data_IF_288615800339
#
_entry.id   IF_288615800339
#
_cell.length_a   1.000
_cell.length_b   1.000
_cell.length_c   1.000
_cell.angle_alpha   90.00
_cell.angle_beta   90.00
_cell.angle_gamma   90.00
#
_symmetry.space_group_name_H-M   'P 1'
#
loop_
_entity.id
_entity.type
_entity.pdbx_description
1 polymer ?
#
# COMPACT_ATOMS: atom_id res chain seq x y z
N UNK A 1 -7.87 19.43 10.08
CA UNK A 1 -7.21 19.31 8.84
C UNK A 1 -7.48 18.41 8.24
N UNK A 2 -8.46 17.81 7.19
CA UNK A 2 -8.40 16.79 6.40
C UNK A 2 -7.46 17.25 4.88
N UNK A 3 -6.53 17.10 4.77
CA UNK A 3 -5.77 17.14 3.40
C UNK A 3 -6.07 15.83 3.04
N UNK A 4 -7.14 16.00 1.99
CA UNK A 4 -6.96 15.19 0.42
C UNK A 4 -5.65 15.63 -0.42
N UNK A 5 -5.05 14.33 -0.32
CA UNK A 5 -4.14 14.40 -1.35
C UNK A 5 -4.56 14.57 -2.78
N UNK A 6 -5.05 15.32 -3.09
CA UNK A 6 -5.76 16.10 -5.05
C UNK A 6 -4.42 14.91 -6.16
N UNK A 7 -3.16 15.22 -5.66
CA UNK A 7 -1.68 14.00 -6.42
C UNK A 7 -1.96 12.61 -6.02
N UNK A 8 -2.37 12.51 -5.23
CA UNK A 8 -2.76 10.93 -4.67
C UNK A 8 -3.50 9.95 -5.60
N UNK A 9 -4.81 10.76 -5.24
CA UNK A 9 -6.20 10.14 -6.64
C UNK A 9 -5.66 9.30 -7.76
N UNK A 10 -4.94 10.86 -8.77
CA UNK A 10 -4.77 10.08 -9.88
C UNK A 10 -3.16 9.04 -9.80
N UNK A 11 -2.55 9.35 -8.83
CA UNK A 11 -1.42 8.46 -8.35
C UNK A 11 -2.16 6.69 -8.45
N UNK A 12 -2.70 7.06 -7.58
CA UNK A 12 -3.85 5.29 -7.33
C UNK A 12 -4.47 5.54 -9.14
N UNK A 13 -5.16 6.12 -9.18
CA UNK A 13 -5.57 5.75 -11.09
C UNK A 13 -4.71 5.24 -11.43
N UNK A 14 -3.51 6.03 -11.63
CA UNK A 14 -2.80 5.20 -12.67
C UNK A 14 -2.08 3.70 -12.26
N UNK A 15 -1.92 3.96 -11.51
CA UNK A 15 -1.33 2.48 -10.99
C UNK A 15 -2.57 1.37 -10.86
N UNK A 16 -3.35 1.47 -10.52
CA UNK A 16 -5.03 0.56 -10.25
C UNK A 16 -4.86 0.04 -11.93
N UNK A 17 -4.94 1.20 -13.20
CA UNK A 17 -4.85 1.14 -14.51
C UNK A 17 -3.64 -0.17 -14.73
N UNK A 18 -2.44 -0.40 -14.10
CA UNK A 18 -1.56 -1.44 -14.61
C UNK A 18 -1.65 -3.26 -14.45
N UNK A 19 -2.45 -2.90 -13.11
CA UNK A 19 -3.44 -4.28 -12.33
C UNK A 19 -3.59 -5.52 -13.08
N UNK A 20 -4.49 -4.86 -14.07
CA UNK A 20 -5.32 -5.69 -14.90
C UNK A 20 -6.41 -6.12 -14.16
N UNK A 21 -6.97 -5.59 -13.26
CA UNK A 21 -7.83 -6.07 -11.95
C UNK A 21 -9.07 -6.30 -12.89
N UNK A 22 -9.16 -7.69 -12.14
CA UNK A 22 -10.90 -8.28 -12.86
C UNK A 22 -11.65 -8.84 -11.46
N UNK A 23 -13.04 -8.76 -11.29
CA UNK A 23 -13.80 -9.62 -10.08
C UNK A 23 -13.11 -10.64 -9.86
N UNK A 24 -12.54 -11.15 -10.72
CA UNK A 24 -11.73 -12.83 -10.01
C UNK A 24 -10.03 -12.16 -9.09
N UNK A 25 -10.01 -11.44 -9.23
CA UNK A 25 -8.69 -10.61 -9.20
C UNK A 25 -8.47 -10.95 -6.98
N UNK A 26 -7.59 -11.07 -6.49
CA UNK A 26 -7.68 -11.26 -4.96
C UNK A 26 -6.56 -10.29 -4.42
N UNK A 27 -7.43 -9.21 -3.73
CA UNK A 27 -6.20 -7.93 -3.74
C UNK A 27 -5.59 -8.34 -2.50
N UNK A 28 -4.57 -7.66 -2.07
CA UNK A 28 -4.14 -7.56 -0.87
C UNK A 28 -3.42 -5.47 -0.68
N UNK A 29 -4.43 -4.94 0.30
CA UNK A 29 -3.65 -3.60 0.45
C UNK A 29 -2.58 -3.74 2.06
N UNK A 30 -1.79 -2.87 1.36
CA UNK A 30 -1.19 -2.93 3.13
C UNK A 30 -0.68 -1.84 3.29
N UNK A 31 -1.10 -1.54 4.63
CA UNK A 31 -1.32 -0.19 5.34
C UNK A 31 -2.29 0.52 4.70
N UNK A 32 -3.55 -0.30 5.05
CA UNK A 32 -4.57 0.39 4.03
C UNK A 32 -5.51 1.47 4.46
N UNK A 33 -4.97 1.53 5.97
CA UNK A 33 -5.85 3.23 6.84
C UNK A 33 -6.97 2.81 6.70
N UNK A 34 -7.55 3.93 6.49
CA UNK A 34 -9.50 4.28 6.53
C UNK A 34 -10.01 3.10 5.12
N UNK A 35 -9.27 2.33 4.28
CA UNK A 35 -9.94 1.40 3.11
C UNK A 35 -10.15 2.21 1.91
N UNK A 36 -9.56 3.35 1.76
CA UNK A 36 -10.15 4.50 0.33
C UNK A 36 -9.95 3.64 -0.38
N UNK A 37 -8.65 3.36 -0.88
CA UNK A 37 -8.32 2.27 -2.10
C UNK A 37 -9.49 1.03 -2.18
N UNK A 38 -9.36 0.21 -0.66
CA UNK A 38 -10.03 -0.89 -0.70
C UNK A 38 -11.55 -0.89 -1.61
N UNK A 39 -12.08 0.38 -1.21
CA UNK A 39 -13.56 0.80 -1.35
C UNK A 39 -13.51 0.68 -3.02
N UNK A 40 -12.59 1.54 -3.86
CA UNK A 40 -12.84 2.08 -4.99
C UNK A 40 -12.76 0.89 -5.77
N UNK A 41 -11.34 -0.17 -5.05
CA UNK A 41 -11.00 -1.13 -6.02
C UNK A 41 -12.31 -1.80 -5.82
N UNK A 42 -13.40 -2.35 -4.72
CA UNK A 42 -14.40 -2.73 -4.75
C UNK A 42 -15.64 -2.58 -5.70
N UNK A 43 -15.86 -0.94 -5.70
CA UNK A 43 -16.73 -0.49 -6.43
C UNK A 43 -16.60 -0.55 -8.24
N UNK A 44 -15.18 0.04 -8.39
CA UNK A 44 -14.55 0.13 -10.06
C UNK A 44 -14.92 -1.58 -10.07
N UNK A 45 -14.31 -2.64 -9.74
CA UNK A 45 -13.79 -3.78 -10.34
C UNK A 45 -14.67 -5.17 -9.82
N UNK A 46 -15.23 -4.84 -8.85
CA UNK A 46 -15.98 -5.91 -8.04
C UNK A 46 -14.93 -7.39 -7.63
N UNK A 47 -13.38 -6.98 -7.32
CA UNK A 47 -12.58 -7.54 -6.70
C UNK A 47 -12.79 -7.90 -5.24
N UNK A 48 -12.49 -9.11 -5.11
CA UNK A 48 -12.10 -9.42 -3.21
C UNK A 48 -10.64 -8.44 -2.91
N UNK A 49 -10.80 -7.46 -2.00
CA UNK A 49 -9.68 -7.13 -0.96
C UNK A 49 -9.53 -7.37 0.27
N UNK A 50 -8.14 -7.32 1.04
CA UNK A 50 -8.04 -7.62 2.25
C UNK A 50 -7.15 -6.75 2.53
N UNK A 51 -7.62 -5.94 3.64
CA UNK A 51 -6.46 -5.00 3.69
C UNK A 51 -5.68 -5.40 5.38
N UNK A 52 -4.71 -4.74 5.38
CA UNK A 52 -4.23 -5.05 6.61
C UNK A 52 -3.65 -3.56 7.52
N UNK A 53 -3.40 -3.27 8.93
CA UNK A 53 -2.91 -2.11 9.07
C UNK A 53 -2.02 -2.18 10.42
N UNK A 54 -1.27 -1.61 10.88
CA UNK A 54 -0.88 -1.92 12.33
C UNK A 54 -1.58 -1.36 13.26
N UNK A 55 -2.20 -0.21 13.12
CA UNK A 55 -2.84 0.35 13.83
C UNK A 55 -4.28 0.10 14.18
N UNK A 56 -4.66 -0.91 15.50
CA UNK A 56 -6.03 -1.59 15.56
C UNK A 56 -6.88 -0.55 15.47
N UNK A 57 -6.34 0.92 15.95
CA UNK A 57 -7.98 2.49 15.79
C UNK A 57 -8.12 2.11 14.29
N UNK A 58 -6.78 2.39 13.55
CA UNK A 58 -7.11 2.49 11.48
C UNK A 58 -8.18 1.17 11.13
N UNK A 59 -7.75 0.11 11.25
CA UNK A 59 -8.48 -1.33 11.14
C UNK A 59 -9.75 -0.82 12.01
N UNK A 60 -10.17 -0.65 13.36
CA UNK A 60 -11.43 -0.35 13.55
C UNK A 60 -12.24 0.44 12.44
N UNK A 61 -11.74 1.75 11.79
CA UNK A 61 -12.18 2.79 11.56
C UNK A 61 -12.54 2.30 9.97
N UNK A 62 -11.59 1.05 9.29
CA UNK A 62 -12.00 0.74 7.82
C UNK A 62 -13.26 -0.20 7.82
N UNK A 63 -13.21 -0.57 8.61
CA UNK A 63 -14.12 -1.96 9.27
C UNK A 63 -15.75 -1.20 9.22
N UNK A 64 -15.36 0.21 9.83
CA UNK A 64 -16.66 1.20 10.29
C UNK A 64 -16.87 1.70 8.94
N UNK A 65 -15.81 1.99 7.99
CA UNK A 65 -16.13 2.33 6.55
C UNK A 65 -16.99 1.29 5.50
N UNK A 66 -16.18 0.10 5.54
CA UNK A 66 -16.99 -0.99 4.91
C UNK A 66 -18.37 -1.15 5.05
N UNK A 67 -18.20 -1.46 6.45
CA UNK A 67 -20.06 -1.64 6.71
C UNK A 67 -20.54 -0.35 6.12
N UNK A 68 -20.13 0.58 6.13
CA UNK A 68 -20.96 1.95 6.20
C UNK A 68 -21.28 2.14 4.11
N UNK A 69 -20.50 1.61 3.82
CA UNK A 69 -20.68 0.61 2.02
C UNK A 69 -21.52 -0.18 1.45
N UNK A 70 -21.88 -0.85 2.46
CA UNK A 70 -22.24 -2.44 2.20
C UNK A 70 -21.66 -3.30 1.63
N UNK A 71 -20.46 -3.24 1.76
CA UNK A 71 -19.06 -4.29 0.84
C UNK A 71 -18.85 -5.05 1.56
N UNK A 72 -19.27 -5.52 2.85
CA UNK A 72 -19.12 -6.62 3.90
C UNK A 72 -18.59 -8.07 3.02
N UNK A 73 -19.33 -8.29 2.18
CA UNK A 73 -19.50 -9.33 1.14
C UNK A 73 -17.83 -9.50 0.37
N UNK A 74 -17.25 -8.45 0.00
CA UNK A 74 -16.24 -8.21 -0.82
C UNK A 74 -14.85 -7.63 0.13
N UNK A 75 -15.12 -7.01 1.30
CA UNK A 75 -13.75 -6.11 1.85
C UNK A 75 -14.17 -6.85 2.99
N UNK A 76 -12.47 -7.02 3.48
CA UNK A 76 -12.03 -7.50 4.85
C UNK A 76 -11.41 -6.66 5.14
N UNK A 77 -10.79 -6.39 6.54
CA UNK A 77 -9.23 -5.91 7.04
C UNK A 77 -9.34 -6.39 9.14
N UNK A 78 -7.97 -6.75 8.58
CA UNK A 78 -7.34 -6.80 9.96
C UNK A 78 -6.01 -6.13 10.33
N UNK A 79 -6.04 -5.91 11.45
CA UNK A 79 -4.38 -5.75 12.48
C UNK A 79 -3.48 -6.39 11.48
N UNK A 80 -2.39 -6.33 11.42
CA UNK A 80 -1.21 -6.99 10.84
C UNK A 80 0.11 -5.81 10.40
N UNK A 81 1.36 -7.34 10.90
CA UNK A 81 2.87 -6.51 10.67
C UNK A 81 3.41 -6.42 8.89
N UNK A 82 3.36 -5.89 8.34
CA UNK A 82 3.99 -5.51 6.67
C UNK A 82 5.17 -5.96 6.70
N UNK A 83 6.41 -6.53 8.11
CA UNK A 83 7.27 -7.23 8.05
C UNK A 83 6.82 -8.89 8.21
N UNK A 84 5.92 -9.52 8.20
CA UNK A 84 5.34 -10.40 8.76
C UNK A 84 3.93 -10.77 8.50
N UNK A 85 3.70 -10.41 7.48
CA UNK A 85 1.91 -11.08 6.75
C UNK A 85 1.35 -12.00 7.22
N UNK A 86 0.22 -12.08 7.65
CA UNK A 86 -0.74 -13.35 8.46
C UNK A 86 -1.29 -14.19 7.09
N UNK A 87 -0.65 -14.24 5.99
CA UNK A 87 -1.19 -15.08 5.01
C UNK A 87 0.28 -15.92 4.37
N UNK A 88 -0.53 -17.17 3.87
CA UNK A 88 0.05 -18.05 2.94
C UNK A 88 1.16 -17.77 2.20
N UNK A 89 2.62 -18.21 1.44
CA UNK A 89 3.29 -17.76 0.32
C UNK A 89 1.81 -18.04 -1.14
N UNK A 90 2.00 -16.85 -2.07
CA UNK A 90 1.27 -17.29 -3.33
C UNK A 90 -0.27 -17.61 -3.39
N UNK A 91 -0.89 -16.30 -2.39
CA UNK A 91 -2.33 -16.14 -2.24
C UNK A 91 -2.66 -15.26 -3.15
N UNK A 92 -2.37 -13.97 -2.98
CA UNK A 92 -2.70 -13.09 -3.63
C UNK A 92 -1.87 -12.82 -4.99
N UNK A 93 -3.24 -12.24 -6.21
CA UNK A 93 -3.12 -11.71 -7.39
C UNK A 93 -2.32 -10.18 -7.61
N UNK A 94 -2.54 -9.66 -6.53
CA UNK A 94 -2.05 -8.11 -6.22
C UNK A 94 -1.79 -7.91 -5.14
N UNK A 95 -0.68 -7.48 -4.78
CA UNK A 95 -0.44 -6.53 -3.48
C UNK A 95 -0.24 -5.51 -3.71
N UNK A 96 -0.94 -4.27 -3.25
CA UNK A 96 -0.95 -3.12 -3.44
C UNK A 96 -0.36 -1.98 -1.67
N UNK A 97 0.36 -1.28 -1.99
CA UNK A 97 0.81 -0.41 -1.04
C UNK A 97 1.42 1.04 -1.40
N UNK A 98 0.58 2.19 -1.06
CA UNK A 98 0.65 3.64 -1.06
C UNK A 98 1.50 4.03 -0.19
N UNK A 99 2.09 5.13 -0.50
CA UNK A 99 3.90 5.91 0.00
C UNK A 99 4.03 5.54 1.82
N UNK A 100 4.29 4.07 1.76
CA UNK A 100 4.14 3.57 3.07
C UNK A 100 6.18 3.53 3.21
N UNK A 101 6.55 2.57 2.08
CA UNK A 101 7.95 1.90 1.85
C UNK A 101 8.88 3.33 1.89
N UNK A 102 8.31 4.33 2.00
CA UNK A 102 9.08 5.85 2.00
C UNK A 102 9.23 6.13 3.73
N UNK A 103 8.31 5.63 4.69
CA UNK A 103 8.24 5.69 6.20
C UNK A 103 9.18 4.83 6.96
N UNK A 104 9.89 3.78 5.86
CA UNK A 104 10.65 2.90 6.51
C UNK A 104 12.30 2.60 6.25
N UNK A 105 13.26 2.63 6.94
CA UNK A 105 14.71 2.60 6.88
C UNK A 105 14.46 1.27 5.92
N UNK A 106 15.80 1.59 5.31
CA UNK A 106 16.09 0.40 3.85
C UNK A 106 16.17 -0.76 4.27
N UNK A 107 16.87 -0.92 5.29
CA UNK A 107 16.54 -2.61 6.22
C UNK A 107 14.88 -2.99 6.31
N UNK A 108 14.29 -2.06 6.89
CA UNK A 108 12.84 -2.25 6.30
C UNK A 108 11.93 -2.62 5.29
N UNK A 109 12.32 -1.16 4.28
CA UNK A 109 11.73 -1.89 3.19
C UNK A 109 12.22 -3.03 2.25
N UNK A 110 13.33 -3.87 2.57
CA UNK A 110 13.57 -5.11 2.20
C UNK A 110 12.77 -5.93 2.52
N UNK A 111 12.53 -5.60 4.00
CA UNK A 111 11.95 -7.21 4.61
C UNK A 111 10.53 -6.84 4.80
N UNK A 112 9.32 -5.51 3.98
CA UNK A 112 8.21 -5.70 3.44
C UNK A 112 8.22 -6.02 2.16
N UNK A 113 9.05 -5.89 1.23
CA UNK A 113 8.86 -6.76 -0.18
C UNK A 113 9.29 -7.92 -0.46
N UNK A 114 10.14 -8.74 1.13
CA UNK A 114 10.11 -9.88 1.11
C UNK A 114 8.92 -10.52 1.28
N UNK A 115 8.11 -10.22 2.31
CA UNK A 115 6.94 -10.40 2.37
C UNK A 115 5.68 -10.38 1.23
N UNK A 116 5.65 -8.96 0.38
CA UNK A 116 5.17 -8.81 -0.43
C UNK A 116 5.37 -9.65 -1.86
N UNK A 117 6.55 -10.48 -2.07
CA UNK A 117 7.03 -11.14 -3.05
C UNK A 117 6.43 -12.69 -2.27
N UNK A 118 6.75 -13.03 -1.21
CA UNK A 118 6.10 -14.45 -0.93
C UNK A 118 4.46 -14.09 -0.76
N UNK A 119 3.90 -13.42 -0.71
CA UNK A 119 2.44 -13.68 -0.77
C UNK A 119 1.77 -13.43 -1.97
N UNK A 120 2.57 -13.25 -2.76
CA UNK A 120 2.46 -13.08 -4.50
C UNK A 120 2.21 -13.98 -5.20
N UNK A 121 1.07 -14.66 -5.67
CA UNK A 121 1.29 -15.32 -7.00
C UNK A 121 2.15 -15.72 -7.97
N UNK A 122 2.70 -16.88 -8.20
CA UNK A 122 3.68 -16.57 -9.70
C UNK A 122 2.95 -16.31 -10.68
N UNK A 123 3.30 -14.69 -10.87
CA UNK A 123 2.97 -13.81 -11.87
C UNK A 123 2.09 -12.67 -11.39
N UNK A 124 1.70 -12.62 -10.80
CA UNK A 124 1.12 -11.88 -9.37
C UNK A 124 2.18 -10.29 -9.62
N UNK A 125 0.95 -9.42 -9.03
CA UNK A 125 1.88 -7.93 -9.33
C UNK A 125 1.99 -7.10 -8.29
N UNK A 126 2.87 -6.50 -7.81
CA UNK A 126 3.10 -5.56 -6.89
C UNK A 126 2.67 -4.04 -7.52
N UNK A 127 1.70 -3.48 -6.86
CA UNK A 127 1.17 -2.10 -7.43
C UNK A 127 1.94 -0.91 -6.18
N UNK A 128 2.86 -0.14 -6.61
CA UNK A 128 3.16 0.64 -5.56
C UNK A 128 3.64 2.15 -6.09
N UNK A 129 3.40 3.27 -5.32
CA UNK A 129 3.79 4.45 -5.25
C UNK A 129 4.55 4.81 -4.43
N UNK A 130 5.96 5.32 -4.49
CA UNK A 130 6.39 6.48 -3.10
C UNK A 130 6.77 7.42 -3.66
N UNK A 131 7.74 8.20 -2.72
CA UNK A 131 8.58 8.78 -2.89
C UNK A 131 9.70 9.31 -3.44
N UNK A 132 10.22 9.94 -4.21
CA UNK A 132 11.15 9.81 -4.90
C UNK A 132 12.27 10.82 -5.48
N UNK A 133 12.91 11.03 -4.93
CA UNK A 133 14.31 11.94 -4.95
C UNK A 133 14.99 12.53 -6.47
N UNK A 134 15.12 13.22 -6.73
CA UNK A 134 15.37 13.52 -8.14
C UNK A 134 17.07 13.26 -8.03
N UNK A 135 17.22 14.01 -6.79
CA UNK A 135 18.95 13.78 -6.33
C UNK A 135 19.24 13.38 -4.63
N UNK A 136 20.16 13.00 -4.29
CA UNK A 136 20.18 13.25 -2.47
C UNK A 136 20.52 14.38 -1.45
N UNK A 137 19.74 14.80 -1.05
CA UNK A 137 19.23 15.71 -0.09
C UNK A 137 18.54 15.66 1.05
N UNK A 138 20.12 15.48 1.95
CA UNK A 138 19.47 15.54 3.55
C UNK A 138 18.49 17.01 4.04
N UNK A 139 18.83 17.81 3.65
CA UNK A 139 17.93 19.02 4.21
C UNK A 139 16.55 18.91 3.74
N UNK A 140 16.42 18.38 2.53
CA UNK A 140 14.91 18.03 1.74
C UNK A 140 14.56 17.62 2.39
N UNK A 141 15.30 16.21 3.06
CA UNK A 141 14.52 14.64 3.76
C UNK A 141 14.36 15.38 5.02
N UNK A 142 15.28 16.01 5.82
CA UNK A 142 14.81 16.66 7.42
C UNK A 142 13.57 17.76 7.06
N UNK A 143 13.10 18.74 6.50
CA UNK A 143 12.15 19.13 6.14
C UNK A 143 11.13 19.02 5.48
N UNK A 144 11.24 17.77 4.77
CA UNK A 144 10.01 16.54 4.59
C UNK A 144 9.69 16.10 5.74
N UNK A 145 10.44 15.35 6.40
CA UNK A 145 10.06 14.68 7.90
C UNK A 145 9.51 15.55 8.78
N UNK A 146 9.63 17.13 9.21
CA UNK A 146 9.37 17.67 9.90
C UNK A 146 7.81 17.97 9.42
N UNK A 147 7.54 18.40 8.04
CA UNK A 147 6.14 19.12 7.35
C UNK A 147 5.28 17.45 7.63
N UNK A 148 5.55 16.37 7.44
CA UNK A 148 4.66 15.58 7.64
C UNK A 148 4.62 14.67 9.51
N UNK A 149 5.52 15.44 9.99
CA UNK A 149 5.85 15.05 11.28
C UNK A 149 6.29 13.26 11.34
N UNK A 150 6.56 12.85 10.42
CA UNK A 150 6.59 11.47 10.41
C UNK A 150 8.60 11.52 9.92
N UNK A 151 9.47 10.65 10.38
CA UNK A 151 10.36 10.08 9.70
C UNK A 151 10.21 9.27 8.56
N UNK A 152 11.20 10.51 7.49
CA UNK A 152 10.82 9.08 5.76
C UNK A 152 12.33 9.47 5.54
N UNK A 153 12.61 8.12 4.75
CA UNK A 153 13.73 7.54 4.29
C UNK A 153 13.22 7.43 2.51
N UNK A 154 13.04 8.38 1.75
CA UNK A 154 12.60 8.20 0.70
C UNK A 154 13.80 7.76 -0.23
N UNK A 155 14.16 6.86 -1.58
CA UNK A 155 15.17 6.69 -2.23
C UNK A 155 15.02 7.52 -3.72
N UNK A 156 16.36 7.63 -3.95
CA UNK A 156 16.44 8.12 -5.60
C UNK A 156 15.58 7.43 -6.82
N UNK A 157 15.47 7.39 -7.42
CA UNK A 157 14.36 6.65 -8.27
C UNK A 157 15.85 5.03 -8.99
N UNK A 158 17.15 5.75 -9.37
CA UNK A 158 17.85 4.63 -9.33
C UNK A 158 18.32 3.45 -8.11
N UNK A 159 17.55 3.50 -6.99
CA UNK A 159 17.86 3.33 -5.42
C UNK A 159 16.56 2.70 -5.48
N UNK A 160 14.99 3.11 -5.47
CA UNK A 160 13.98 2.45 -5.74
C UNK A 160 13.86 1.30 -6.81
N UNK A 161 14.33 1.39 -8.33
CA UNK A 161 14.80 0.33 -9.46
C UNK A 161 15.32 -0.51 -8.63
N UNK A 162 16.87 -0.66 -7.70
CA UNK A 162 17.70 -1.63 -7.77
C UNK A 162 16.63 -2.41 -6.07
N UNK A 163 15.67 -1.77 -5.38
CA UNK A 163 14.87 -3.08 -4.33
C UNK A 163 13.44 -3.61 -5.56
N UNK A 164 13.48 -3.21 -6.41
CA UNK A 164 12.16 -3.61 -6.84
C UNK A 164 12.95 -4.87 -8.20
N UNK A 165 14.24 -5.10 -8.12
CA UNK A 165 14.71 -6.34 -8.72
C UNK A 165 15.70 -7.27 -8.57
N UNK A 166 15.32 -7.19 -6.71
CA UNK A 166 15.50 -8.39 -5.62
C UNK A 166 14.68 -9.14 -5.15
#
# INVERSE_FOLDING_TARGET
MFIFYIAGKQATDRLLAQGNITQQTKVLEVACNRGTTMLELAQKYDCQVIGIDLDAKVVAKAKENIKRYGLEEKLSVQQGNAFKLPFAAETFDIVINEVMLTMFPDVSKQKALAEYYRVLKPGGKLLTHDVSLIKEDLELVAKLGQTINVHVTPLTRRKWEERFKQ
#
